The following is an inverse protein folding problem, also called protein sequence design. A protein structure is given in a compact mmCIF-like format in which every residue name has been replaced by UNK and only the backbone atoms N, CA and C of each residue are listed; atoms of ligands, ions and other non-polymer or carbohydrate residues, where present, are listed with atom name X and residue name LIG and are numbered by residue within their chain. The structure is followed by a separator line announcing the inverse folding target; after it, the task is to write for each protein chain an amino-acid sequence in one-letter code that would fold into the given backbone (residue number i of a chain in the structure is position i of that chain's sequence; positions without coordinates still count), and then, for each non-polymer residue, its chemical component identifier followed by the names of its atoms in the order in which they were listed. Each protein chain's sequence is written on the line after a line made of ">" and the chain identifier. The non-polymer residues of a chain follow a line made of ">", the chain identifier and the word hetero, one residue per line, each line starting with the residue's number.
data_IF_177984527325
#
_entry.id   IF_177984527325
#
_cell.length_a   1.000
_cell.length_b   1.000
_cell.length_c   1.000
_cell.angle_alpha   90.00
_cell.angle_beta   90.00
_cell.angle_gamma   90.00
#
_symmetry.space_group_name_H-M   'P 1'
#
loop_
_entity.id
_entity.type
_entity.pdbx_description
1 polymer ?
#
# COMPACT_ATOMS: atom_id res chain seq x y z
N UNK A 1 -6.22 18.99 31.28
CA UNK A 1 -6.67 17.61 31.06
C UNK A 1 -6.25 16.69 29.68
N UNK A 2 -5.58 15.20 29.61
CA UNK A 2 -5.64 14.28 28.67
C UNK A 2 -6.61 13.64 28.71
N UNK A 3 -7.61 13.43 27.32
CA UNK A 3 -8.21 12.45 26.48
C UNK A 3 -8.02 12.29 25.58
N UNK A 4 -8.53 10.99 25.64
CA UNK A 4 -8.66 10.34 24.21
C UNK A 4 -9.74 10.20 23.48
N UNK A 5 -9.62 11.19 21.84
CA UNK A 5 -11.20 11.18 21.37
C UNK A 5 -11.09 9.72 20.84
N UNK A 6 -12.37 9.89 20.98
CA UNK A 6 -13.48 8.52 20.31
C UNK A 6 -13.90 8.38 18.85
N UNK A 7 -13.79 9.82 18.67
CA UNK A 7 -14.48 10.18 17.67
C UNK A 7 -13.96 11.64 16.91
N UNK A 8 -13.44 11.49 15.55
CA UNK A 8 -13.32 12.51 14.99
C UNK A 8 -14.05 13.87 15.46
N UNK A 9 -12.96 14.86 16.36
CA UNK A 9 -13.50 16.22 16.37
C UNK A 9 -12.68 17.50 16.10
N UNK A 10 -13.84 17.95 15.01
CA UNK A 10 -13.46 19.20 14.25
C UNK A 10 -12.25 20.26 15.37
N UNK A 11 -11.25 20.84 14.72
CA UNK A 11 -10.32 21.42 15.47
C UNK A 11 -9.70 21.18 16.83
N UNK A 12 -9.99 20.24 17.22
CA UNK A 12 -9.00 19.33 18.12
C UNK A 12 -8.19 17.56 17.49
N UNK A 13 -8.97 17.11 16.86
CA UNK A 13 -8.11 16.01 16.09
C UNK A 13 -8.82 14.61 15.74
N UNK A 14 -8.33 13.25 15.82
CA UNK A 14 -9.08 12.10 14.92
C UNK A 14 -9.23 11.33 16.16
N UNK A 15 -10.21 10.40 15.89
CA UNK A 15 -10.47 8.87 16.86
C UNK A 15 -9.24 8.28 16.80
N UNK A 16 -9.04 8.17 18.03
CA UNK A 16 -7.54 6.93 18.58
C UNK A 16 -6.78 8.24 19.27
N UNK A 17 -6.83 9.70 19.27
CA UNK A 17 -5.90 10.58 19.26
C UNK A 17 -6.06 10.75 20.53
N UNK A 18 -4.62 11.14 21.50
CA UNK A 18 -4.81 11.20 23.03
C UNK A 18 -4.43 13.48 22.56
N UNK A 19 -5.26 13.66 23.45
CA UNK A 19 -5.20 15.58 22.97
C UNK A 19 -5.41 16.11 24.71
N UNK A 20 -4.58 17.33 25.28
CA UNK A 20 -4.60 17.82 26.06
C UNK A 20 -5.87 18.96 26.07
N UNK A 21 -6.37 19.16 26.28
CA UNK A 21 -7.99 20.53 26.51
C UNK A 21 -7.86 20.57 27.59
N UNK A 22 -8.50 21.74 28.09
CA UNK A 22 -9.08 22.34 28.93
C UNK A 22 -9.79 21.44 29.50
N UNK A 23 -10.07 21.38 30.77
CA UNK A 23 -10.82 20.61 31.89
C UNK A 23 -12.40 21.37 31.53
N UNK A 24 -12.54 22.05 31.55
CA UNK A 24 -13.91 22.65 31.45
C UNK A 24 -14.51 22.24 30.04
N UNK A 25 -13.98 22.27 28.51
CA UNK A 25 -14.17 21.79 27.81
C UNK A 25 -14.19 20.08 27.74
N UNK A 26 -13.35 19.65 28.17
CA UNK A 26 -13.51 18.23 28.41
C UNK A 26 -14.68 17.67 29.22
N UNK A 27 -14.77 18.60 30.22
CA UNK A 27 -15.76 18.10 31.00
C UNK A 27 -17.55 17.99 30.23
N UNK A 28 -17.70 19.52 29.92
CA UNK A 28 -18.99 19.99 29.67
C UNK A 28 -19.20 19.29 27.94
N UNK A 29 -18.03 19.11 27.40
CA UNK A 29 -18.38 18.76 25.85
C UNK A 29 -18.16 17.74 25.38
N UNK A 30 -16.64 17.17 26.07
CA UNK A 30 -16.15 16.19 25.01
C UNK A 30 -16.63 14.60 25.66
N UNK A 31 -16.59 14.74 27.21
CA UNK A 31 -16.91 13.72 27.82
C UNK A 31 -18.21 13.38 27.47
N UNK A 32 -19.74 14.88 27.71
CA UNK A 32 -20.70 14.30 27.91
C UNK A 32 -21.40 13.53 26.01
N UNK A 33 -20.82 14.26 25.61
CA UNK A 33 -21.36 14.13 24.07
C UNK A 33 -20.48 12.73 23.71
N UNK A 34 -19.63 12.16 24.47
CA UNK A 34 -19.31 10.74 24.15
C UNK A 34 -18.20 10.73 23.09
N UNK A 35 -17.46 11.86 22.71
CA UNK A 35 -16.26 12.57 21.85
C UNK A 35 -15.17 12.02 22.15
N UNK A 36 -14.44 12.07 23.28
CA UNK A 36 -13.64 11.76 24.00
C UNK A 36 -14.07 10.81 25.64
N UNK A 37 -12.34 10.27 26.11
CA UNK A 37 -12.48 9.45 27.52
C UNK A 37 -11.79 10.00 27.88
N UNK A 38 -11.54 10.26 29.62
CA UNK A 38 -10.18 10.72 30.10
C UNK A 38 -8.99 9.53 30.29
N UNK A 39 -7.70 10.36 29.77
CA UNK A 39 -6.67 9.49 29.27
C UNK A 39 -6.02 9.05 31.10
N UNK A 40 -6.98 8.06 31.25
CA UNK A 40 -6.30 7.17 32.81
C UNK A 40 -6.96 5.97 33.11
N UNK A 41 -6.53 5.24 33.42
CA UNK A 41 -6.50 3.74 33.71
C UNK A 41 -7.05 3.53 32.74
N UNK A 42 -8.02 2.13 32.64
CA UNK A 42 -7.99 1.43 31.58
C UNK A 42 -7.92 2.12 30.25
N UNK A 43 -8.58 2.85 30.33
CA UNK A 43 -8.54 3.87 28.74
C UNK A 43 -7.33 4.45 28.09
N UNK A 44 -6.40 4.31 29.27
CA UNK A 44 -5.16 4.54 29.11
C UNK A 44 -4.51 3.57 28.53
N UNK A 45 -4.40 2.40 29.71
CA UNK A 45 -3.75 1.42 29.09
C UNK A 45 -4.44 0.80 27.70
N UNK A 46 -5.65 0.62 27.41
CA UNK A 46 -6.03 0.43 25.98
C UNK A 46 -5.68 1.15 24.77
N UNK A 47 -5.44 2.67 25.31
CA UNK A 47 -4.93 2.99 23.99
C UNK A 47 -3.27 2.93 23.78
N UNK A 48 -2.60 3.19 24.65
CA UNK A 48 -1.23 2.35 24.68
C UNK A 48 -1.13 0.93 24.12
N UNK A 49 -1.39 -0.01 24.54
CA UNK A 49 -1.84 -1.09 23.32
C UNK A 49 -2.24 -1.07 22.30
N UNK A 50 -3.41 0.26 21.67
CA UNK A 50 -3.64 -0.37 20.52
C UNK A 50 -2.69 0.56 19.98
N UNK A 51 -1.76 1.39 19.87
CA UNK A 51 -1.06 2.68 19.37
C UNK A 51 0.08 1.37 19.71
N UNK A 52 0.45 0.45 19.85
CA UNK A 52 1.69 -0.18 20.06
C UNK A 52 1.51 -1.89 19.19
N UNK A 53 0.06 -2.12 18.92
CA UNK A 53 -0.58 -2.88 17.66
C UNK A 53 -0.29 -1.94 16.46
N UNK A 54 -0.84 -0.94 16.36
CA UNK A 54 -0.55 -0.23 15.39
C UNK A 54 0.73 -0.25 14.52
N UNK A 55 1.76 0.14 15.65
CA UNK A 55 2.76 0.24 14.79
C UNK A 55 3.85 -0.96 14.73
N UNK A 56 3.16 -2.09 15.35
CA UNK A 56 3.80 -3.52 15.11
C UNK A 56 3.38 -3.42 13.52
N UNK A 57 2.49 -3.99 13.63
CA UNK A 57 1.01 -3.94 12.09
C UNK A 57 2.28 -3.25 11.55
N UNK A 58 2.45 -1.81 11.27
CA UNK A 58 3.14 -1.43 10.14
C UNK A 58 4.52 -1.42 9.76
N UNK A 59 5.55 -1.91 10.85
CA UNK A 59 6.70 -2.09 10.81
C UNK A 59 6.45 -3.55 9.95
N UNK A 60 5.56 -4.68 10.42
CA UNK A 60 5.58 -6.07 9.48
C UNK A 60 5.17 -5.62 8.70
N UNK A 61 3.86 -4.66 7.85
CA UNK A 61 3.82 -4.28 6.58
C UNK A 61 4.91 -3.59 5.78
N UNK A 62 5.67 -2.79 6.19
CA UNK A 62 6.80 -2.26 5.59
C UNK A 62 7.71 -3.09 5.69
N UNK A 63 8.15 -4.38 6.28
CA UNK A 63 9.01 -5.03 6.17
C UNK A 63 8.41 -6.04 5.05
N UNK A 64 7.27 -6.76 5.00
CA UNK A 64 6.76 -7.19 3.96
C UNK A 64 6.45 -6.66 2.63
N UNK A 65 6.32 -5.45 2.65
CA UNK A 65 6.88 -5.03 1.13
C UNK A 65 8.33 -4.38 0.83
N UNK A 66 9.07 -4.49 1.12
CA UNK A 66 10.86 -4.50 1.04
C UNK A 66 11.29 -5.81 0.66
N UNK A 67 11.20 -6.89 1.09
CA UNK A 67 10.88 -8.34 0.56
C UNK A 67 10.66 -8.46 -0.43
N UNK A 68 8.83 -7.98 -0.73
CA UNK A 68 7.92 -8.10 -1.98
C UNK A 68 8.68 -7.28 -3.18
N UNK A 69 9.35 -6.00 -2.75
CA UNK A 69 10.02 -4.80 -3.81
C UNK A 69 11.39 -5.11 -4.17
N UNK A 70 12.40 -5.89 -2.90
CA UNK A 70 13.44 -6.96 -3.57
C UNK A 70 13.02 -7.71 -4.02
N UNK A 71 12.23 -8.87 -4.44
CA UNK A 71 11.95 -10.02 -5.32
C UNK A 71 11.44 -9.26 -6.77
N UNK A 72 10.50 -8.35 -6.51
CA UNK A 72 10.49 -7.59 -7.89
C UNK A 72 11.78 -6.91 -8.40
N UNK A 73 12.12 -6.10 -7.92
CA UNK A 73 13.32 -5.45 -8.53
C UNK A 73 14.35 -6.40 -9.11
N UNK A 74 14.26 -8.02 -8.67
CA UNK A 74 15.42 -9.01 -8.85
C UNK A 74 14.69 -9.67 -10.08
N UNK A 75 13.31 -9.42 -10.14
CA UNK A 75 12.87 -10.43 -11.16
C UNK A 75 12.97 -10.14 -12.49
N UNK A 76 13.24 -10.75 -13.68
CA UNK A 76 13.20 -10.71 -15.07
C UNK A 76 11.80 -11.24 -15.49
N UNK A 77 10.59 -10.74 -16.26
CA UNK A 77 9.56 -11.85 -17.04
C UNK A 77 9.99 -11.57 -18.28
N UNK A 78 9.96 -12.91 -19.18
CA UNK A 78 10.07 -13.21 -20.77
C UNK A 78 8.98 -13.51 -20.75
N UNK A 79 8.22 -12.64 -21.65
CA UNK A 79 6.85 -12.64 -22.12
C UNK A 79 6.76 -13.53 -23.85
N UNK A 80 6.40 -14.45 -23.87
CA UNK A 80 6.24 -14.58 -25.63
C UNK A 80 5.20 -14.54 -26.15
N UNK A 81 5.19 -13.63 -27.16
CA UNK A 81 4.00 -13.24 -27.88
C UNK A 81 4.52 -13.47 -29.31
N UNK A 82 3.09 -13.44 -30.32
CA UNK A 82 3.08 -13.42 -31.33
C UNK A 82 3.32 -12.73 -31.84
N UNK A 83 4.06 -12.14 -33.59
CA UNK A 83 4.39 -10.95 -33.78
C UNK A 83 4.20 -11.05 -35.48
N UNK A 84 3.63 -9.98 -35.65
CA UNK A 84 3.34 -9.76 -37.14
C UNK A 84 4.46 -9.31 -37.82
N UNK A 85 4.19 -8.48 -39.21
CA UNK A 85 5.68 -8.08 -39.69
C UNK A 85 5.79 -6.55 -39.17
N UNK A 86 6.90 -6.53 -39.42
CA UNK A 86 7.67 -5.27 -38.65
C UNK A 86 7.84 -5.45 -37.31
N UNK A 87 7.45 -6.40 -36.59
CA UNK A 87 8.05 -6.55 -35.17
C UNK A 87 6.73 -5.93 -34.53
N UNK A 88 5.59 -6.01 -34.94
CA UNK A 88 4.61 -5.37 -34.08
C UNK A 88 3.99 -6.75 -33.76
N UNK A 89 3.32 -6.74 -32.39
CA UNK A 89 2.64 -7.77 -31.68
C UNK A 89 1.72 -7.90 -31.92
N UNK A 90 0.65 -8.99 -32.06
CA UNK A 90 -0.54 -9.54 -32.53
C UNK A 90 -1.29 -8.83 -31.34
N UNK A 91 -1.36 -8.39 -30.31
CA UNK A 91 -1.78 -8.12 -29.15
C UNK A 91 -1.32 -7.09 -28.33
N UNK A 92 -1.65 -6.50 -27.44
CA UNK A 92 -0.82 -6.28 -26.28
C UNK A 92 -0.79 -6.68 -25.02
N UNK A 93 0.54 -6.69 -24.00
CA UNK A 93 0.94 -7.02 -23.00
C UNK A 93 0.20 -5.97 -21.89
N UNK A 94 -0.96 -5.82 -21.10
CA UNK A 94 -1.56 -5.20 -20.27
C UNK A 94 -0.90 -5.65 -18.83
N UNK A 95 -1.37 -4.89 -18.10
CA UNK A 95 -0.65 -4.76 -16.38
C UNK A 95 -1.30 -6.21 -16.16
N UNK A 96 -2.72 -6.74 -16.19
CA UNK A 96 -3.05 -7.92 -16.11
C UNK A 96 -2.19 -9.38 -16.95
N UNK A 97 -1.45 -9.18 -17.79
CA UNK A 97 -1.01 -9.92 -18.17
C UNK A 97 0.81 -10.01 -17.44
N UNK A 98 0.92 -8.55 -16.92
CA UNK A 98 2.07 -8.69 -16.02
C UNK A 98 1.73 -8.88 -14.79
N UNK A 99 0.70 -8.85 -14.09
CA UNK A 99 0.14 -9.66 -12.57
C UNK A 99 -0.10 -10.92 -12.77
N UNK A 100 -0.49 -11.47 -14.19
CA UNK A 100 -0.26 -13.02 -14.29
C UNK A 100 0.72 -13.56 -13.99
N UNK A 101 1.75 -12.93 -15.28
CA UNK A 101 3.09 -13.22 -15.43
C UNK A 101 3.98 -13.46 -13.94
N UNK A 102 3.55 -12.25 -12.84
CA UNK A 102 4.34 -12.30 -11.69
C UNK A 102 3.76 -13.41 -11.09
N UNK A 103 2.23 -13.53 -10.63
CA UNK A 103 1.94 -14.86 -9.96
C UNK A 103 2.61 -16.34 -10.48
N UNK A 104 2.55 -16.33 -11.18
CA UNK A 104 3.31 -17.26 -12.38
C UNK A 104 4.70 -17.82 -11.33
N UNK A 105 5.34 -16.69 -11.23
CA UNK A 105 6.60 -16.39 -10.45
C UNK A 105 6.69 -16.87 -8.98
N UNK A 106 5.48 -16.52 -7.94
CA UNK A 106 5.07 -16.38 -6.71
C UNK A 106 4.95 -14.95 -6.17
N UNK A 107 5.21 -14.05 -6.89
CA UNK A 107 4.92 -12.54 -6.70
C UNK A 107 3.01 -12.60 -7.19
N UNK A 108 2.10 -12.08 -6.07
CA UNK A 108 1.26 -12.15 -5.59
C UNK A 108 1.09 -10.27 -5.64
N UNK A 109 0.88 -9.60 -6.96
CA UNK A 109 0.76 -8.15 -7.36
C UNK A 109 -0.50 -8.05 -7.65
N UNK A 110 -1.24 -6.60 -7.22
CA UNK A 110 -2.95 -6.28 -8.14
C UNK A 110 -2.72 -5.56 -9.42
N UNK A 111 -3.43 -6.56 -10.06
CA UNK A 111 -2.88 -4.94 -11.53
C UNK A 111 -2.80 -3.62 -11.44
N UNK A 112 -3.78 -3.46 -10.49
CA UNK A 112 -4.00 -2.32 -10.16
C UNK A 112 -3.00 -1.18 -9.56
N UNK A 113 -2.28 -1.75 -9.26
CA UNK A 113 -0.70 -1.21 -8.76
C UNK A 113 0.59 -1.48 -9.70
N UNK A 114 0.00 -1.58 -10.88
CA UNK A 114 1.13 -1.88 -11.97
C UNK A 114 0.92 -0.36 -12.57
N UNK A 115 2.16 0.68 -12.61
CA UNK A 115 1.76 1.79 -13.31
C UNK A 115 2.62 1.05 -14.90
N UNK A 116 1.36 0.97 -15.62
CA UNK A 116 1.85 0.89 -17.29
C UNK A 116 0.78 2.01 -17.96
N UNK A 117 1.73 2.71 -18.63
CA UNK A 117 0.41 3.69 -18.96
C UNK A 117 -0.37 3.38 -20.58
N UNK A 118 0.59 2.63 -21.14
CA UNK A 118 -0.07 2.35 -22.56
C UNK A 118 0.37 0.94 -22.58
N UNK A 119 -0.08 -0.01 -23.18
CA UNK A 119 -0.48 -1.37 -23.40
C UNK A 119 1.54 -1.50 -24.10
N UNK A 120 2.23 -3.07 -23.42
CA UNK A 120 3.12 -3.23 -25.39
C UNK A 120 2.94 -3.69 -25.75
N UNK A 121 3.48 -2.99 -26.70
CA UNK A 121 2.67 -3.60 -28.73
C UNK A 121 4.06 -4.00 -29.01
N UNK A 122 5.43 -3.42 -28.94
CA UNK A 122 6.59 -4.13 -29.75
C UNK A 122 7.56 -4.58 -28.73
N UNK A 123 8.54 -5.24 -29.71
CA UNK A 123 9.88 -6.16 -28.83
C UNK A 123 10.28 -5.70 -28.49
N UNK A 124 10.80 -5.63 -27.20
CA UNK A 124 11.86 -5.22 -26.47
C UNK A 124 11.93 -5.49 -25.06
N UNK A 125 12.66 -4.56 -24.30
CA UNK A 125 13.14 -4.63 -22.92
C UNK A 125 12.26 -3.57 -22.35
N UNK A 126 11.52 -4.38 -21.55
CA UNK A 126 10.74 -2.63 -20.76
C UNK A 126 11.16 -2.91 -18.81
N UNK A 127 11.06 -1.83 -18.28
CA UNK A 127 10.82 -1.31 -17.18
C UNK A 127 9.63 -0.99 -16.71
N UNK A 128 8.79 -1.22 -15.95
CA UNK A 128 7.37 -1.28 -15.45
C UNK A 128 7.59 -1.01 -13.76
N UNK A 129 6.96 0.01 -13.36
CA UNK A 129 6.84 0.23 -11.87
C UNK A 129 5.88 -0.77 -11.66
N UNK A 130 5.90 -1.40 -10.25
CA UNK A 130 4.69 -1.70 -9.54
C UNK A 130 4.94 -1.25 -7.65
N UNK A 131 3.67 -0.10 -7.54
CA UNK A 131 3.57 0.16 -6.07
C UNK A 131 3.45 -1.02 -4.87
N UNK A 132 3.92 -1.18 -4.30
CA UNK A 132 3.79 -2.01 -3.42
C UNK A 132 3.56 -1.56 -1.97
N UNK A 133 4.40 -0.48 -1.68
CA UNK A 133 3.98 0.20 -0.51
C UNK A 133 4.02 1.55 -0.41
N UNK A 134 3.44 3.02 0.40
CA UNK A 134 3.58 4.35 0.37
C UNK A 134 5.54 4.23 -0.01
N UNK A 135 5.86 5.04 -1.20
CA UNK A 135 6.84 5.63 -1.21
C UNK A 135 8.08 4.45 -1.71
N UNK A 136 7.64 3.33 -1.56
CA UNK A 136 8.00 1.86 -2.32
C UNK A 136 7.84 1.58 -3.94
N UNK A 137 8.43 2.25 -5.06
CA UNK A 137 7.83 1.43 -6.47
C UNK A 137 9.02 0.64 -6.99
N UNK A 138 9.08 -0.32 -7.20
CA UNK A 138 10.48 -1.29 -7.38
C UNK A 138 9.59 -1.43 -9.17
N UNK A 139 10.98 -1.53 -9.53
CA UNK A 139 10.46 -1.77 -11.09
C UNK A 139 10.65 -2.83 -11.56
N UNK A 140 9.97 -4.14 -12.40
CA UNK A 140 10.25 -4.72 -12.71
C UNK A 140 10.56 -4.97 -13.86
N UNK A 141 11.54 -6.23 -14.44
CA UNK A 141 12.57 -5.79 -15.95
C UNK A 141 11.32 -6.92 -17.03
N UNK A 142 10.56 -6.68 -17.86
CA UNK A 142 9.70 -7.05 -18.91
C UNK A 142 10.70 -7.33 -20.30
N UNK A 143 10.70 -8.81 -20.76
CA UNK A 143 11.40 -8.91 -22.25
C UNK A 143 10.30 -9.51 -22.66
N UNK A 144 9.55 -8.70 -24.11
CA UNK A 144 8.96 -9.36 -24.77
C UNK A 144 9.54 -10.04 -26.24
N UNK A 145 9.37 -11.29 -26.18
CA UNK A 145 10.47 -11.90 -26.75
C UNK A 145 9.35 -12.77 -28.40
N UNK A 146 9.66 -12.77 -29.29
CA UNK A 146 8.47 -13.62 -30.64
C UNK A 146 8.30 -15.27 -29.87
N UNK A 147 6.86 -15.25 -30.27
CA UNK A 147 6.52 -16.57 -29.24
C UNK A 147 6.50 -17.63 -30.92
N UNK A 148 7.75 -18.49 -30.94
CA UNK A 148 7.80 -19.07 -32.18
C UNK A 148 7.26 -20.08 -32.27
#
# INVERSE_FOLDING_TARGET
>A
MKVILTKDVDKVGKSGEMKQVADGFATNFLIPQKLAVPAAGGAYRAWQHDIASREDKRVRERADAEIAATRIASTTLTMGVKVGEGGKLYGSITSKDIADALARRGIDVDRHKIELDEPLKTLGTYKVAIKVFTGMTPEVTIVVEPKG
#
